data_IF_748000200906
#
_entry.id   IF_748000200906
#
_cell.length_a   1.000
_cell.length_b   1.000
_cell.length_c   1.000
_cell.angle_alpha   90.00
_cell.angle_beta   90.00
_cell.angle_gamma   90.00
#
_symmetry.space_group_name_H-M   'P 1'
#
loop_
_entity.id
_entity.type
_entity.pdbx_description
1 polymer ?
#
# COMPACT_ATOMS: atom_id res chain seq x y z
N UNK A 1 -11.64 -16.15 6.58
CA UNK A 1 -10.65 -17.10 7.87
C UNK A 1 -9.41 -17.70 7.07
N UNK A 2 -8.25 -17.59 7.61
CA UNK A 2 -7.11 -17.79 7.23
C UNK A 2 -6.79 -19.63 7.19
N UNK A 3 -6.50 -19.94 5.95
CA UNK A 3 -6.38 -21.66 5.90
C UNK A 3 -5.50 -21.99 6.51
N UNK A 4 -3.84 -21.34 6.85
CA UNK A 4 -2.98 -21.68 7.59
C UNK A 4 -2.45 -20.70 8.55
N UNK A 5 -1.54 -21.34 9.44
CA UNK A 5 -1.51 -20.18 10.35
C UNK A 5 0.19 -19.50 9.52
N UNK A 6 0.42 -18.25 9.96
CA UNK A 6 0.99 -17.67 9.25
C UNK A 6 2.01 -17.37 10.57
N UNK A 7 3.88 -18.11 11.14
CA UNK A 7 4.43 -17.10 11.55
C UNK A 7 5.26 -16.32 11.16
N UNK A 8 5.64 -15.03 12.30
CA UNK A 8 6.17 -14.04 11.65
C UNK A 8 7.12 -14.15 12.95
N UNK A 9 8.97 -13.57 12.42
CA UNK A 9 9.60 -13.96 13.38
C UNK A 9 9.47 -12.23 14.22
N UNK A 10 9.56 -10.92 13.32
CA UNK A 10 9.12 -9.73 14.05
C UNK A 10 7.65 -9.26 14.05
N UNK A 11 8.06 -8.25 15.02
CA UNK A 11 6.62 -7.68 15.46
C UNK A 11 5.67 -6.70 14.61
N UNK A 12 4.77 -7.34 14.79
CA UNK A 12 3.39 -6.60 13.18
C UNK A 12 3.31 -5.28 13.79
N UNK A 13 3.67 -4.26 13.10
CA UNK A 13 3.13 -3.08 13.28
C UNK A 13 1.95 -2.10 12.86
N UNK A 14 1.16 -3.08 11.09
CA UNK A 14 -0.05 -2.71 11.06
C UNK A 14 -0.32 -4.05 9.99
N UNK A 15 -1.70 -4.15 10.14
CA UNK A 15 -2.40 -5.44 9.03
C UNK A 15 -3.59 -4.34 8.56
N UNK A 16 -3.48 -4.33 6.92
CA UNK A 16 -4.44 -4.37 6.42
C UNK A 16 -5.26 -5.42 5.49
N UNK A 17 -6.19 -5.08 5.16
CA UNK A 17 -6.81 -6.20 4.39
C UNK A 17 -8.09 -5.86 3.46
N UNK A 18 -8.13 -6.54 2.11
CA UNK A 18 -9.47 -6.83 1.14
C UNK A 18 -10.14 -7.95 1.41
N UNK A 19 -10.76 -7.80 0.09
CA UNK A 19 -11.48 -9.62 0.05
C UNK A 19 -10.16 -10.11 -0.35
N UNK A 20 -9.46 -10.36 -1.35
CA UNK A 20 -8.82 -10.93 -1.56
C UNK A 20 -7.24 -11.53 -0.88
N UNK A 21 -6.77 -10.28 -0.24
CA UNK A 21 -5.64 -10.19 0.31
C UNK A 21 -5.26 -9.38 1.77
N UNK A 22 -4.18 -10.16 2.09
CA UNK A 22 -3.71 -9.75 3.75
C UNK A 22 -2.69 -8.74 3.05
N UNK A 23 -2.67 -7.58 4.06
CA UNK A 23 -1.02 -6.99 3.92
C UNK A 23 -0.84 -7.14 5.52
N UNK A 24 0.69 -7.21 5.47
CA UNK A 24 1.15 -7.26 6.98
C UNK A 24 2.76 -6.32 6.74
N UNK A 25 2.83 -5.18 8.17
CA UNK A 25 3.56 -4.39 7.71
C UNK A 25 4.27 -4.72 8.79
N UNK A 26 6.10 -4.70 9.12
CA UNK A 26 6.84 -5.32 10.07
C UNK A 26 7.97 -4.21 9.87
N UNK A 27 9.04 -3.95 11.05
CA UNK A 27 10.18 -3.49 10.46
C UNK A 27 11.10 -4.26 9.92
N UNK A 28 11.96 -3.53 8.80
CA UNK A 28 12.60 -3.69 7.76
C UNK A 28 13.83 -4.01 8.24
N UNK A 29 14.77 -4.88 7.35
CA UNK A 29 16.16 -5.48 7.34
C UNK A 29 17.10 -3.91 6.89
N UNK A 30 16.34 -3.87 5.47
CA UNK A 30 17.45 -2.79 4.75
C UNK A 30 16.91 -1.21 4.93
N UNK A 31 15.42 -1.84 4.87
CA UNK A 31 14.53 -0.58 4.55
C UNK A 31 13.95 0.23 6.20
N UNK A 32 12.95 1.24 6.37
CA UNK A 32 12.33 1.00 6.98
C UNK A 32 11.33 0.24 7.53
N UNK A 33 10.25 -0.20 6.86
CA UNK A 33 9.40 -1.46 6.67
C UNK A 33 9.76 -2.30 5.63
N UNK A 34 9.26 -3.48 6.09
CA UNK A 34 8.92 -4.62 5.38
C UNK A 34 7.52 -4.52 5.28
N UNK A 35 6.68 -5.26 3.65
CA UNK A 35 5.54 -5.44 3.99
C UNK A 35 5.45 -7.01 2.96
N UNK A 36 4.71 -7.64 3.29
CA UNK A 36 4.25 -8.98 3.05
C UNK A 36 2.61 -8.72 2.45
N UNK A 37 2.16 -9.83 1.54
CA UNK A 37 1.04 -9.97 1.56
C UNK A 37 0.85 -10.88 1.37
N UNK A 38 0.16 -11.59 1.87
CA UNK A 38 -0.85 -12.63 1.78
C UNK A 38 -1.99 -12.82 0.78
N UNK A 39 -2.82 -14.18 0.24
CA UNK A 39 -3.42 -14.08 0.23
C UNK A 39 -4.57 -14.51 0.90
N UNK A 40 -5.98 -15.16 0.29
CA UNK A 40 -6.80 -15.56 1.92
C UNK A 40 -6.95 -16.98 2.32
N UNK A 41 -5.91 -17.62 1.37
CA UNK A 41 -5.17 -19.00 1.55
C UNK A 41 -3.77 -18.99 2.61
N UNK A 42 -3.27 -17.66 2.87
CA UNK A 42 -2.26 -18.14 3.94
C UNK A 42 -1.19 -17.72 2.92
N UNK A 43 -1.07 -18.40 1.73
CA UNK A 43 0.09 -18.07 0.62
C UNK A 43 0.42 -16.65 0.20
N UNK A 44 1.93 -16.50 0.60
CA UNK A 44 2.69 -15.31 0.00
C UNK A 44 2.73 -14.98 -1.14
N UNK A 45 1.91 -13.48 -1.41
CA UNK A 45 2.22 -13.46 -2.88
C UNK A 45 3.26 -12.82 -2.85
N UNK A 46 3.81 -11.69 -2.48
CA UNK A 46 5.37 -11.13 -2.21
C UNK A 46 5.84 -10.27 -1.15
N UNK A 47 6.84 -9.63 -1.19
CA UNK A 47 7.35 -9.11 -0.20
C UNK A 47 8.25 -8.01 -0.63
N UNK A 48 8.16 -6.84 0.30
CA UNK A 48 8.61 -6.07 -0.23
C UNK A 48 9.32 -4.95 0.86
N UNK A 49 10.41 -3.84 0.46
CA UNK A 49 10.87 -3.16 1.51
C UNK A 49 10.23 -1.84 1.78
N UNK A 50 10.38 -1.02 2.19
CA UNK A 50 10.06 0.27 2.04
C UNK A 50 10.43 1.62 3.05
N UNK A 51 10.51 2.81 2.85
CA UNK A 51 11.29 3.84 3.69
C UNK A 51 10.40 4.80 4.13
N UNK A 52 9.12 4.92 3.24
CA UNK A 52 8.50 6.27 4.02
C UNK A 52 7.48 5.94 4.65
N UNK A 53 7.23 7.16 5.90
CA UNK A 53 6.66 6.89 6.85
C UNK A 53 4.84 6.96 6.37
N UNK A 54 4.39 5.77 6.63
CA UNK A 54 2.92 5.47 6.68
C UNK A 54 1.70 6.63 7.51
N UNK A 55 0.83 6.79 6.85
CA UNK A 55 -0.35 6.87 7.96
C UNK A 55 -1.30 5.58 7.78
N UNK A 56 -1.53 5.59 6.06
CA UNK A 56 -3.02 4.81 5.43
C UNK A 56 -1.94 3.64 4.68
N UNK A 57 -2.73 2.71 4.77
CA UNK A 57 -2.07 1.73 4.13
C UNK A 57 -3.41 0.95 3.64
N UNK A 58 -3.66 0.62 2.45
CA UNK A 58 -5.03 -0.02 1.62
C UNK A 58 -4.89 -0.58 0.21
N UNK A 59 -5.60 -2.00 0.18
CA UNK A 59 -5.63 -1.89 -1.08
C UNK A 59 -6.97 -1.34 -1.99
N UNK A 60 -6.34 -1.36 -3.43
CA UNK A 60 -7.05 -1.14 -4.46
C UNK A 60 -7.46 -1.21 -5.60
N UNK A 61 -8.25 -2.72 -5.76
CA UNK A 61 -8.04 -3.50 -6.87
C UNK A 61 -6.59 -4.24 -6.77
N UNK A 62 -5.79 -4.68 -7.50
CA UNK A 62 -5.02 -5.34 -7.64
C UNK A 62 -3.69 -4.31 -6.94
N UNK A 63 -3.94 -3.17 -6.72
CA UNK A 63 -2.63 -2.25 -6.41
C UNK A 63 -3.15 -1.77 -4.63
N UNK A 64 -1.62 -1.87 -4.24
CA UNK A 64 -1.50 -0.90 -2.67
C UNK A 64 -0.89 0.31 -2.82
N UNK A 65 -2.54 1.03 -1.85
CA UNK A 65 -2.29 2.58 -1.99
C UNK A 65 -1.49 2.72 -0.79
N UNK A 66 -0.17 3.74 -0.71
CA UNK A 66 0.50 3.78 1.02
C UNK A 66 0.69 5.44 1.17
N UNK A 67 0.15 6.06 1.94
CA UNK A 67 -0.04 7.47 1.80
C UNK A 67 0.19 7.96 3.43
N UNK A 68 0.60 9.16 3.34
CA UNK A 68 0.93 10.21 4.70
C UNK A 68 0.65 11.32 4.61
N UNK A 69 0.80 12.26 5.26
CA UNK A 69 0.15 13.94 5.13
C UNK A 69 0.72 14.22 3.70
N UNK A 70 1.90 14.11 3.59
CA UNK A 70 2.70 14.96 2.06
C UNK A 70 3.15 13.74 1.15
N UNK A 71 3.53 12.51 1.28
CA UNK A 71 4.10 11.69 0.60
C UNK A 71 2.64 10.30 0.27
N UNK A 72 3.03 9.90 -1.06
CA UNK A 72 2.13 8.87 -1.27
C UNK A 72 2.86 7.58 -2.46
N UNK A 73 2.87 6.00 -2.17
CA UNK A 73 3.05 5.27 -2.87
C UNK A 73 2.71 4.72 -3.27
N UNK A 74 2.40 3.89 -4.36
CA UNK A 74 1.71 3.37 -4.78
C UNK A 74 1.88 2.00 -5.74
N UNK A 75 1.95 1.10 -5.00
CA UNK A 75 2.73 -0.46 -5.34
C UNK A 75 1.56 -1.29 -6.22
N UNK A 76 2.34 -2.04 -7.40
CA UNK A 76 1.96 -2.80 -8.00
C UNK A 76 1.19 -4.08 -7.57
N UNK A 77 0.49 -5.14 -8.34
CA UNK A 77 0.01 -6.43 -7.46
C UNK A 77 1.53 -7.28 -7.31
N UNK A 78 2.54 -7.12 -7.22
CA UNK A 78 3.61 -7.63 -7.29
C UNK A 78 4.85 -7.50 -6.33
N UNK A 79 4.22 -6.20 -5.67
CA UNK A 79 5.18 -5.10 -5.19
C UNK A 79 6.35 -4.36 -5.54
N UNK A 80 6.13 -4.03 -6.98
CA UNK A 80 6.90 -2.80 -6.99
C UNK A 80 6.31 -1.44 -7.37
N UNK A 81 7.20 -0.46 -7.23
CA UNK A 81 6.98 1.03 -7.19
C UNK A 81 5.98 0.97 -8.71
N UNK A 82 5.16 2.04 -8.67
CA UNK A 82 4.26 2.13 -9.73
C UNK A 82 4.14 3.45 -10.14
N UNK A 83 3.92 4.08 -8.55
CA UNK A 83 4.48 5.90 -8.60
C UNK A 83 4.87 6.11 -7.23
N UNK A 84 5.40 7.26 -6.91
CA UNK A 84 6.24 7.60 -5.88
C UNK A 84 6.09 9.26 -6.12
N UNK A 85 5.28 10.08 -5.29
CA UNK A 85 5.32 11.21 -5.10
C UNK A 85 5.39 12.27 -3.81
N UNK A 86 5.74 13.31 -3.88
CA UNK A 86 5.71 14.08 -2.20
C UNK A 86 5.01 15.24 -2.81
N UNK A 87 4.38 16.29 -2.16
CA UNK A 87 3.84 17.15 -2.40
C UNK A 87 3.60 18.28 -1.37
N UNK A 88 3.30 19.63 -1.81
CA UNK A 88 2.99 20.55 -0.89
C UNK A 88 2.15 20.73 0.12
N UNK A 89 0.63 20.45 -0.40
CA UNK A 89 -0.34 20.48 0.49
C UNK A 89 -1.03 19.09 0.85
N UNK A 90 -1.19 19.03 2.20
CA UNK A 90 -1.58 17.79 2.99
C UNK A 90 -2.71 16.76 2.04
N UNK A 91 -2.33 15.46 1.89
CA UNK A 91 -3.41 14.55 1.24
C UNK A 91 -4.27 14.52 2.05
N UNK A 92 -5.23 14.30 1.88
CA UNK A 92 -6.66 14.05 2.48
C UNK A 92 -7.53 12.75 2.15
N UNK A 93 -7.16 12.29 0.56
CA UNK A 93 -7.36 11.14 0.33
C UNK A 93 -6.51 10.37 -0.83
N UNK A 94 -6.26 9.14 -1.18
CA UNK A 94 -5.81 9.23 -2.65
C UNK A 94 -6.61 7.45 -2.62
N UNK A 95 -7.30 7.05 -3.97
CA UNK A 95 -7.96 6.10 -4.30
C UNK A 95 -7.99 6.01 -5.97
N UNK A 96 -8.24 4.87 -6.19
CA UNK A 96 -8.66 4.51 -7.73
C UNK A 96 -10.05 4.35 -8.14
N UNK A 97 -9.95 6.01 -9.52
CA UNK A 97 -11.21 5.78 -10.14
C UNK A 97 -11.67 4.52 -10.57
N UNK A 98 -13.14 4.27 -9.93
CA UNK A 98 -13.42 3.01 -10.91
C UNK A 98 -13.59 3.25 -12.02
N UNK A 99 -13.76 2.01 -13.22
CA UNK A 99 -13.94 2.29 -14.34
C UNK A 99 -13.08 2.50 -14.80
N UNK A 100 -11.63 3.49 -14.78
CA UNK A 100 -10.57 3.68 -15.43
C UNK A 100 -9.48 3.74 -14.71
N UNK A 101 -8.06 4.11 -15.80
CA UNK A 101 -6.83 3.58 -15.01
C UNK A 101 -6.03 4.54 -14.14
N UNK A 102 -6.85 5.64 -13.65
CA UNK A 102 -6.56 7.02 -12.76
C UNK A 102 -6.75 6.44 -11.65
N UNK A 103 -5.75 7.37 -10.98
CA UNK A 103 -5.29 7.28 -9.10
C UNK A 103 -6.25 8.88 -9.25
N UNK A 104 -6.22 9.17 -8.00
CA UNK A 104 -6.65 10.79 -7.43
C UNK A 104 -6.21 10.77 -6.31
N UNK A 105 -5.45 11.61 -5.92
CA UNK A 105 -5.06 12.35 -4.72
C UNK A 105 -5.73 13.33 -4.79
N UNK A 106 -6.33 13.63 -3.49
CA UNK A 106 -6.82 14.97 -3.34
C UNK A 106 -6.39 15.52 -2.04
N UNK A 107 -6.58 16.67 -2.16
CA UNK A 107 -5.70 18.27 -1.22
C UNK A 107 -6.97 18.45 -0.75
N UNK A 108 -6.47 19.58 0.35
CA UNK A 108 -7.41 20.36 0.84
C UNK A 108 -8.32 21.55 -0.08
N UNK A 109 -7.50 21.98 -1.49
CA UNK A 109 -7.82 22.89 -1.80
C UNK A 109 -7.76 22.42 -3.72
N UNK A 110 -7.09 21.11 -4.13
CA UNK A 110 -6.56 20.80 -5.47
C UNK A 110 -6.64 19.14 -5.52
N UNK A 111 -7.16 18.65 -6.61
CA UNK A 111 -7.01 17.52 -6.93
C UNK A 111 -5.94 16.70 -8.15
N UNK A 112 -5.14 16.12 -7.45
CA UNK A 112 -4.12 15.90 -8.78
C UNK A 112 -4.40 14.51 -9.27
N UNK A 113 -4.32 13.93 -10.33
CA UNK A 113 -4.40 12.50 -11.01
C UNK A 113 -3.03 11.60 -11.80
N UNK A 114 -3.19 10.91 -11.22
CA UNK A 114 -2.05 9.88 -11.79
C UNK A 114 -2.55 8.64 -13.00
N UNK A 115 -2.20 8.69 -13.89
CA UNK A 115 -2.60 7.90 -15.02
C UNK A 115 -1.73 6.83 -15.39
N UNK A 116 -2.76 5.13 -15.60
CA UNK A 116 -1.75 4.28 -15.79
C UNK A 116 -1.30 4.22 -17.39
N UNK A 117 -0.45 3.61 -17.59
CA UNK A 117 -0.28 4.12 -19.07
C UNK A 117 0.28 1.95 -19.43
#
# INVERSE_FOLDING_TARGET
>A
ELKQEITLEKEILSVFHSEKYIGIVMEGEEQNYALQVYDTQGSLQFETEFEMDYQTLKFSGDHILIYNEFECMILTRKGRVFYQGSFEESISNLYHQSGNSRFIIMHASRTDQIRLR
#
